data_IF_241860070484
#
_entry.id   IF_241860070484
#
_cell.length_a   1.000
_cell.length_b   1.000
_cell.length_c   1.000
_cell.angle_alpha   90.00
_cell.angle_beta   90.00
_cell.angle_gamma   90.00
#
_symmetry.space_group_name_H-M   'P 1'
#
loop_
_entity.id
_entity.type
_entity.pdbx_description
1 polymer ?
#
# COMPACT_ATOMS: atom_id res chain seq x y z
N UNK A 1 -4.21 -5.36 14.72
CA UNK A 1 -3.45 -4.35 13.38
C UNK A 1 -2.40 -5.13 13.33
N UNK A 2 -1.96 -5.02 12.07
CA UNK A 2 -0.56 -5.41 11.27
C UNK A 2 -0.20 -4.77 10.32
N UNK A 3 1.49 -4.41 10.59
CA UNK A 3 2.16 -3.53 9.92
C UNK A 3 3.21 -4.34 9.58
N UNK A 4 4.19 -4.28 8.27
CA UNK A 4 5.17 -4.49 8.34
C UNK A 4 6.28 -3.25 8.07
N UNK A 5 7.50 -3.27 8.21
CA UNK A 5 8.61 -2.40 7.77
C UNK A 5 9.88 -2.95 7.00
N UNK A 6 9.96 -2.58 5.86
CA UNK A 6 11.58 -2.74 5.39
C UNK A 6 12.43 -2.66 6.07
N UNK A 7 13.53 -3.27 5.97
CA UNK A 7 14.63 -3.61 6.56
C UNK A 7 15.24 -2.21 6.66
N UNK A 8 15.37 -1.61 5.41
CA UNK A 8 16.02 -0.35 5.43
C UNK A 8 15.22 1.12 5.40
N UNK A 9 13.49 0.92 5.79
CA UNK A 9 12.84 2.17 6.19
C UNK A 9 12.56 2.23 7.62
N UNK A 10 12.21 3.50 7.96
CA UNK A 10 11.68 3.81 9.37
C UNK A 10 10.56 4.38 9.52
N UNK A 11 9.66 4.09 10.86
CA UNK A 11 8.61 4.70 10.76
C UNK A 11 8.46 6.28 11.66
N UNK A 12 8.38 6.92 11.55
CA UNK A 12 8.28 8.46 11.94
C UNK A 12 6.44 8.92 12.93
N UNK A 13 7.80 9.73 13.71
CA UNK A 13 6.60 10.21 14.53
C UNK A 13 5.36 9.30 15.35
N UNK A 14 4.35 9.15 15.27
CA UNK A 14 2.93 9.00 15.73
C UNK A 14 2.21 7.70 14.56
N UNK A 15 2.94 6.94 13.72
CA UNK A 15 2.28 6.29 12.92
C UNK A 15 1.71 5.17 13.47
N UNK A 16 1.64 4.55 14.18
CA UNK A 16 0.82 3.61 14.78
C UNK A 16 -0.48 3.95 15.18
N UNK A 17 -0.23 4.90 16.76
CA UNK A 17 -1.10 5.50 16.98
C UNK A 17 -2.54 6.23 16.04
N UNK A 18 -1.57 6.74 15.06
CA UNK A 18 -2.57 7.84 14.26
C UNK A 18 -3.50 6.87 13.05
N UNK A 19 -2.66 5.75 12.85
CA UNK A 19 -3.39 4.61 11.93
C UNK A 19 -4.55 4.17 12.89
N UNK A 20 -4.38 3.63 13.85
CA UNK A 20 -5.15 2.77 14.97
C UNK A 20 -6.31 3.53 15.16
N UNK A 21 -6.15 5.23 15.48
CA UNK A 21 -6.95 5.81 15.70
C UNK A 21 -8.19 6.16 14.40
N UNK A 22 -7.55 6.42 13.06
CA UNK A 22 -8.49 6.24 12.16
C UNK A 22 -9.33 5.37 11.99
N UNK A 23 -8.07 4.03 11.51
CA UNK A 23 -8.79 2.72 11.57
C UNK A 23 -9.86 2.44 12.61
N UNK A 24 -9.81 2.57 14.35
CA UNK A 24 -10.80 2.43 14.87
C UNK A 24 -12.42 3.19 14.68
N UNK A 25 -12.01 4.42 13.98
CA UNK A 25 -13.25 5.33 13.55
C UNK A 25 -14.03 4.74 12.77
N UNK A 26 -13.34 3.67 11.82
CA UNK A 26 -13.85 3.31 10.68
C UNK A 26 -13.65 1.56 10.17
N UNK A 27 -14.60 1.28 11.05
CA UNK A 27 -14.52 -0.29 10.59
C UNK A 27 -14.63 -0.93 9.63
N UNK A 28 -15.52 -0.16 8.91
CA UNK A 28 -14.98 -0.77 7.61
C UNK A 28 -13.60 -0.64 6.23
N UNK A 29 -12.98 -0.10 6.67
CA UNK A 29 -11.55 0.09 6.26
C UNK A 29 -11.27 -1.20 6.76
N UNK A 30 -10.32 -1.74 5.75
CA UNK A 30 -9.44 -3.00 5.89
C UNK A 30 -7.91 -2.84 5.87
N UNK A 31 -7.50 -1.69 5.40
CA UNK A 31 -6.43 -0.97 5.40
C UNK A 31 -6.50 0.31 5.58
N UNK A 32 -5.18 1.03 6.12
CA UNK A 32 -4.86 2.58 5.45
C UNK A 32 -3.41 2.80 5.73
N UNK A 33 -3.18 3.92 5.00
CA UNK A 33 -1.62 4.63 4.34
C UNK A 33 -1.20 5.38 4.25
N UNK A 34 -0.18 5.91 4.65
CA UNK A 34 0.38 7.50 4.74
C UNK A 34 1.26 7.66 4.12
N UNK A 35 0.87 9.43 3.93
CA UNK A 35 2.38 9.82 3.14
C UNK A 35 3.37 9.56 3.77
N UNK A 36 4.46 9.61 2.42
CA UNK A 36 6.11 9.77 3.34
C UNK A 36 7.37 10.37 2.88
N UNK A 37 8.32 10.17 3.28
CA UNK A 37 9.42 10.89 2.83
C UNK A 37 10.27 9.72 2.11
N UNK A 38 10.80 10.81 1.07
CA UNK A 38 12.18 9.57 0.47
C UNK A 38 13.38 9.59 1.11
N UNK A 39 13.82 9.36 1.59
CA UNK A 39 15.61 9.70 2.45
C UNK A 39 16.31 8.68 1.36
N UNK A 40 17.83 9.18 1.67
CA UNK A 40 18.70 8.70 1.06
C UNK A 40 20.09 7.49 1.83
N UNK A 41 20.62 6.79 1.22
CA UNK A 41 21.29 5.65 2.20
C UNK A 41 21.70 6.13 3.23
N UNK A 42 22.21 7.56 3.33
CA UNK A 42 22.71 8.15 4.93
C UNK A 42 21.51 8.55 5.95
N UNK A 43 20.29 8.20 5.13
CA UNK A 43 19.12 8.81 5.99
C UNK A 43 18.94 10.24 5.94
N UNK A 44 18.93 11.11 4.56
CA UNK A 44 19.38 12.33 4.91
C UNK A 44 17.69 12.49 3.53
N UNK A 45 16.82 12.74 4.60
CA UNK A 45 15.86 13.51 3.23
C UNK A 45 15.64 14.25 1.92
N UNK A 46 15.61 13.35 1.15
CA UNK A 46 15.75 14.51 -0.05
C UNK A 46 14.17 14.68 -0.85
N UNK A 47 13.27 14.33 -0.63
CA UNK A 47 11.71 14.65 -0.92
C UNK A 47 10.73 14.28 -0.22
N UNK A 48 9.06 14.92 -0.38
CA UNK A 48 8.05 14.28 0.50
C UNK A 48 7.41 13.83 -0.56
N UNK A 49 6.52 12.82 -0.54
CA UNK A 49 5.63 12.39 -1.41
C UNK A 49 4.01 12.28 -0.90
N UNK A 50 3.15 12.87 -0.99
CA UNK A 50 1.85 12.94 -1.00
C UNK A 50 1.54 11.57 -1.83
N UNK A 51 0.79 10.13 -1.24
CA UNK A 51 0.36 9.31 -2.25
C UNK A 51 -0.77 10.11 -2.49
N UNK A 52 -1.27 9.48 -3.69
CA UNK A 52 -2.49 9.76 -4.00
C UNK A 52 -3.82 9.31 -3.16
N UNK A 53 -4.76 10.04 -3.10
CA UNK A 53 -6.12 9.16 -2.63
C UNK A 53 -7.47 9.65 -3.48
N UNK A 54 -7.90 8.62 -3.38
CA UNK A 54 -9.49 8.79 -4.35
C UNK A 54 -10.17 8.10 -3.24
N UNK A 55 -11.31 9.21 -2.70
CA UNK A 55 -12.57 8.81 -1.97
C UNK A 55 -13.15 8.00 -2.47
N UNK A 56 -13.22 7.86 -4.00
CA UNK A 56 -14.30 6.66 -3.98
C UNK A 56 -13.82 5.84 -4.19
N UNK A 57 -13.62 4.22 -3.89
CA UNK A 57 -13.31 3.16 -4.12
C UNK A 57 -12.81 2.43 -5.55
N UNK A 58 -14.10 3.68 -6.51
CA UNK A 58 -14.10 2.82 -7.81
C UNK A 58 -13.02 3.40 -8.48
N UNK A 59 -12.63 4.93 -8.32
CA UNK A 59 -11.43 5.45 -9.15
C UNK A 59 -9.97 5.35 -8.16
N UNK A 60 -10.06 4.87 -6.77
CA UNK A 60 -8.95 4.55 -6.52
C UNK A 60 -8.85 2.82 -7.45
N UNK A 61 -9.51 2.01 -7.60
CA UNK A 61 -8.95 0.69 -8.07
C UNK A 61 -8.62 0.56 -9.78
N UNK A 62 -9.80 2.01 -10.45
CA UNK A 62 -9.03 2.56 -11.47
C UNK A 62 -7.40 3.12 -11.51
N UNK A 63 -7.37 3.83 -10.34
CA UNK A 63 -6.15 4.00 -10.53
C UNK A 63 -4.82 2.90 -10.65
N UNK A 64 -5.08 1.54 -9.26
CA UNK A 64 -4.47 1.28 -8.81
C UNK A 64 -4.30 0.25 -10.43
N UNK A 65 -4.95 0.10 -11.07
CA UNK A 65 -5.17 -0.96 -12.59
C UNK A 65 -3.93 0.07 -13.77
N UNK A 66 -3.91 1.04 -13.27
CA UNK A 66 -2.51 1.91 -14.03
C UNK A 66 -1.42 1.59 -13.44
N UNK A 67 -0.90 1.29 -12.53
CA UNK A 67 0.21 0.81 -11.39
C UNK A 67 -0.13 1.52 -10.20
N UNK A 68 0.78 0.80 -8.55
CA UNK A 68 0.11 0.98 -7.95
C UNK A 68 1.41 2.20 -7.29
N UNK A 69 0.51 2.92 -6.49
CA UNK A 69 1.11 4.13 -5.68
C UNK A 69 1.34 4.15 -4.41
N UNK A 70 0.90 3.28 -3.52
CA UNK A 70 0.83 2.81 -2.27
C UNK A 70 2.18 2.24 -1.94
N UNK A 71 2.80 2.78 -0.82
CA UNK A 71 4.39 1.83 -0.40
C UNK A 71 4.04 1.01 0.63
N UNK A 72 4.28 -0.09 0.50
CA UNK A 72 4.05 -1.17 1.14
C UNK A 72 4.46 -1.08 3.19
N UNK A 73 5.36 -0.50 3.59
CA UNK A 73 5.63 -0.14 4.72
C UNK A 73 4.79 1.24 5.36
N UNK A 74 3.90 2.27 4.15
CA UNK A 74 3.07 3.11 4.91
C UNK A 74 1.70 2.03 5.46
N UNK A 75 1.61 1.07 5.18
CA UNK A 75 0.07 0.50 5.49
C UNK A 75 0.24 0.04 6.70
N UNK A 76 -1.33 0.12 6.61
CA UNK A 76 -1.69 -0.80 8.01
C UNK A 76 -2.49 -1.93 7.69
N UNK A 77 -2.98 -2.94 8.30
CA UNK A 77 -3.92 -4.30 7.95
C UNK A 77 -4.76 -3.96 9.16
N UNK A 78 -6.26 -4.13 8.85
CA UNK A 78 -6.67 -5.06 10.17
C UNK A 78 -6.42 -7.04 9.75
N UNK A 79 -6.03 -7.43 11.15
CA UNK A 79 -5.85 -8.83 11.02
C UNK A 79 -6.97 -9.65 10.62
N UNK A 80 -8.20 -9.05 10.88
CA UNK A 80 -9.39 -9.68 10.65
C UNK A 80 -9.61 -9.56 9.25
N UNK A 81 -9.49 -8.56 8.41
CA UNK A 81 -9.46 -8.61 7.04
C UNK A 81 -8.14 -9.11 6.27
N UNK A 82 -7.36 -9.46 6.72
CA UNK A 82 -5.94 -10.22 6.40
C UNK A 82 -6.75 -12.05 6.02
N UNK A 83 -7.12 -11.86 7.87
CA UNK A 83 -7.64 -13.86 7.41
C UNK A 83 -8.77 -13.87 6.66
N UNK A 84 -9.17 -12.95 6.38
CA UNK A 84 -10.61 -12.88 5.36
C UNK A 84 -9.62 -13.16 3.80
N UNK A 85 -9.28 -12.49 3.79
CA UNK A 85 -8.54 -11.77 2.49
C UNK A 85 -7.52 -12.87 2.22
N UNK A 86 -7.19 -13.30 2.76
CA UNK A 86 -5.76 -14.35 2.78
C UNK A 86 -4.44 -13.68 3.03
N UNK A 87 -3.05 -14.43 2.62
CA UNK A 87 -1.76 -13.67 2.88
C UNK A 87 -1.39 -13.24 1.75
N UNK A 88 -0.21 -13.06 1.66
CA UNK A 88 0.38 -12.62 0.23
C UNK A 88 0.26 -13.63 -0.50
N UNK A 89 0.29 -13.67 -2.30
CA UNK A 89 1.15 -14.51 -2.55
C UNK A 89 2.07 -15.20 -3.12
N UNK A 90 2.88 -16.06 -2.57
CA UNK A 90 4.30 -16.59 -2.57
C UNK A 90 4.73 -16.61 -4.08
N UNK A 91 3.70 -16.93 -4.88
CA UNK A 91 3.99 -17.17 -6.36
C UNK A 91 4.41 -15.48 -6.99
N UNK A 92 4.55 -14.38 -5.99
CA UNK A 92 4.98 -12.58 -6.85
C UNK A 92 5.96 -12.36 -5.79
N UNK A 93 7.11 -13.00 -6.26
CA UNK A 93 8.32 -12.72 -5.75
C UNK A 93 8.39 -10.72 -5.42
N UNK A 94 7.13 -10.27 -6.69
CA UNK A 94 7.21 -8.40 -6.50
C UNK A 94 5.88 -8.54 -6.61
N UNK A 95 5.53 -7.30 -6.23
CA UNK A 95 4.39 -6.97 -6.23
C UNK A 95 3.54 -7.39 -5.60
N UNK A 96 3.40 -8.87 -4.02
CA UNK A 96 2.78 -9.20 -3.50
C UNK A 96 2.09 -8.13 -2.80
N UNK A 97 2.43 -6.85 -2.46
CA UNK A 97 1.73 -5.88 -1.55
C UNK A 97 0.45 -5.65 -2.34
N UNK A 98 1.20 -5.47 -4.01
CA UNK A 98 0.23 -4.77 -4.60
C UNK A 98 -1.26 -5.23 -4.88
N UNK A 99 -0.50 -6.64 -5.27
CA UNK A 99 -1.88 -8.04 -4.84
C UNK A 99 -2.89 -7.98 -4.01
N UNK A 100 -2.06 -7.58 -2.65
CA UNK A 100 -2.86 -7.96 -1.61
C UNK A 100 -3.72 -6.49 -1.36
N UNK A 101 -3.64 -5.21 -1.52
CA UNK A 101 -4.37 -4.19 -1.84
C UNK A 101 -5.32 -4.43 -2.47
N UNK A 102 -5.35 -4.65 -3.75
CA UNK A 102 -6.32 -5.36 -4.67
C UNK A 102 -7.73 -6.26 -4.05
N UNK A 103 -6.97 -7.04 -3.71
CA UNK A 103 -7.81 -7.96 -3.04
C UNK A 103 -8.53 -7.86 -1.87
N UNK A 104 -8.13 -6.80 -0.82
CA UNK A 104 -8.71 -6.38 -0.10
C UNK A 104 -9.50 -4.95 -0.63
N UNK A 105 -9.51 -4.75 -1.45
CA UNK A 105 -10.20 -3.66 -1.76
C UNK A 105 -12.27 -4.57 -2.35
N UNK A 106 -11.59 -5.68 -3.12
CA UNK A 106 -12.84 -6.34 -2.75
C UNK A 106 -13.61 -6.65 -1.49
N UNK A 107 -13.37 -6.41 -0.55
CA UNK A 107 -14.00 -6.95 1.21
C UNK A 107 -14.35 -5.84 1.68
N UNK A 108 -13.31 -4.92 1.64
CA UNK A 108 -13.12 -3.38 2.22
C UNK A 108 -12.60 -2.01 1.95
N UNK A 109 -12.95 -0.93 2.44
CA UNK A 109 -12.39 0.02 2.47
C UNK A 109 -10.76 0.51 2.61
N UNK A 110 -10.27 1.29 1.90
CA UNK A 110 -9.16 1.80 2.41
C UNK A 110 -8.81 3.43 2.63
N UNK A 111 -8.17 3.47 4.02
CA UNK A 111 -7.93 5.02 4.46
C UNK A 111 -6.60 5.27 4.02
N UNK A 112 -6.79 7.29 4.16
CA UNK A 112 -5.56 7.44 3.89
C UNK A 112 -4.97 8.60 4.90
N UNK A 113 -3.72 8.93 5.56
CA UNK A 113 -3.56 9.88 6.15
C UNK A 113 -2.32 10.55 5.52
N UNK A 114 -2.57 12.00 5.40
CA UNK A 114 -1.91 12.82 4.80
C UNK A 114 -0.89 13.43 5.70
N UNK A 115 -0.26 12.53 6.33
CA UNK A 115 1.04 12.81 6.88
C UNK A 115 2.20 11.82 6.80
N UNK A 116 3.18 12.43 6.76
CA UNK A 116 4.97 12.09 6.26
C UNK A 116 5.43 11.41 7.75
N UNK A 117 4.41 9.90 7.63
CA UNK A 117 4.77 8.65 8.35
C UNK A 117 5.75 7.67 8.37
N UNK A 118 6.33 7.59 7.30
CA UNK A 118 7.31 7.17 7.14
C UNK A 118 8.47 7.76 6.63
N UNK A 119 9.53 7.33 6.65
CA UNK A 119 10.83 7.56 5.81
C UNK A 119 11.20 6.13 4.57
N UNK A 120 11.26 5.98 3.65
CA UNK A 120 11.06 5.54 2.65
C UNK A 120 12.91 5.48 2.02
N UNK A 121 13.41 4.51 2.49
CA UNK A 121 14.89 4.67 2.16
C UNK A 121 14.91 4.28 0.88
N UNK A 122 15.92 5.16 -0.02
CA UNK A 122 16.05 5.24 -1.77
C UNK A 122 17.99 4.83 -1.66
N UNK A 123 18.20 3.88 -1.74
CA UNK A 123 19.72 3.76 -1.83
C UNK A 123 20.29 3.14 -3.19
N UNK A 124 19.22 2.78 -4.40
CA UNK A 124 19.73 2.80 -5.67
C UNK A 124 20.04 1.26 -5.59
N UNK A 125 19.61 0.33 -4.51
CA UNK A 125 19.70 -1.39 -4.92
C UNK A 125 17.83 -1.17 -4.28
N UNK A 126 17.35 -0.77 -4.32
CA UNK A 126 15.73 -0.78 -4.16
C UNK A 126 15.26 -2.09 -4.78
N UNK A 127 14.64 -3.40 -4.46
CA UNK A 127 13.95 -3.58 -5.52
C UNK A 127 13.04 -3.09 -6.39
N UNK A 128 12.30 -1.97 -6.15
CA UNK A 128 11.69 -1.07 -6.86
C UNK A 128 12.18 -0.32 -7.64
N UNK A 129 13.94 -0.45 -8.45
CA UNK A 129 14.36 -0.05 -9.32
C UNK A 129 14.26 -1.01 -10.44
N UNK A 130 14.17 -2.63 -10.27
CA UNK A 130 14.15 -3.41 -11.09
C UNK A 130 13.08 -3.86 -11.36
N UNK A 131 11.40 -3.39 -11.42
CA UNK A 131 10.21 -4.22 -11.62
C UNK A 131 9.97 -5.08 -12.23
N UNK A 132 9.65 -6.30 -12.03
CA UNK A 132 9.30 -7.51 -11.86
C UNK A 132 8.08 -7.09 -12.90
N UNK A 133 7.89 -7.01 -14.60
CA UNK A 133 6.90 -6.45 -14.84
C UNK A 133 5.66 -7.91 -15.34
N UNK A 134 5.99 -8.91 -15.10
CA UNK A 134 5.35 -10.25 -15.17
C UNK A 134 4.74 -9.96 -13.75
N UNK A 135 5.09 -9.91 -13.01
CA UNK A 135 4.54 -9.84 -11.49
C UNK A 135 3.56 -8.62 -11.51
N UNK A 136 3.97 -7.56 -12.29
CA UNK A 136 2.84 -5.98 -12.20
C UNK A 136 2.00 -6.16 -13.27
N UNK A 137 1.73 -7.56 -14.56
CA UNK A 137 0.85 -8.15 -15.42
C UNK A 137 -0.36 -8.98 -14.57
N UNK A 138 0.96 -9.66 -13.80
CA UNK A 138 -0.33 -10.88 -12.87
C UNK A 138 -1.26 -9.70 -11.96
N UNK A 139 -1.27 -8.56 -11.42
CA UNK A 139 -1.79 -7.92 -10.73
C UNK A 139 -2.46 -7.10 -11.34
N UNK A 140 -2.37 -6.65 -12.72
CA UNK A 140 -3.04 -5.54 -13.13
C UNK A 140 -4.49 -6.82 -13.92
N UNK A 141 -4.01 -8.05 -14.47
CA UNK A 141 -5.12 -9.30 -14.81
C UNK A 141 -6.03 -9.70 -13.79
N UNK A 142 -5.59 -9.64 -12.47
CA UNK A 142 -6.21 -9.56 -11.47
C UNK A 142 -6.98 -8.63 -11.11
N UNK A 143 -6.91 -7.00 -11.23
CA UNK A 143 -7.64 -6.02 -10.93
C UNK A 143 -9.11 -6.43 -12.21
N UNK A 144 -8.55 -6.57 -13.46
CA UNK A 144 -9.77 -6.55 -14.53
C UNK A 144 -10.44 -7.66 -14.20
N UNK A 145 -9.98 -8.50 -13.35
CA UNK A 145 -11.44 -9.98 -13.12
C UNK A 145 -11.95 -9.47 -12.08
N UNK A 146 -11.57 -9.03 -10.83
CA UNK A 146 -12.11 -8.79 -9.92
C UNK A 146 -13.03 -7.95 -9.87
N UNK A 147 -12.88 -6.37 -10.82
CA UNK A 147 -13.36 -5.15 -10.84
C UNK A 147 -14.10 -5.01 -12.24
N UNK A 148 -14.47 -5.80 -13.36
CA UNK A 148 -14.62 -6.29 -14.46
C UNK A 148 -15.92 -5.03 -14.58
N UNK A 149 -16.92 -4.70 -14.09
CA UNK A 149 -17.65 -3.39 -13.76
C UNK A 149 -17.06 -1.85 -13.36
N UNK A 150 -15.69 -2.12 -13.23
CA UNK A 150 -15.09 -0.30 -12.99
C UNK A 150 -14.16 -0.19 -13.86
N UNK A 151 -13.00 -1.53 -14.86
CA UNK A 151 -12.18 -1.26 -14.91
C UNK A 151 -11.78 -1.43 -16.90
N UNK A 152 -13.06 -1.71 -17.11
CA UNK A 152 -13.95 -2.02 -18.65
C UNK A 152 -14.10 -0.59 -19.18
#
# INVERSE_FOLDING_TARGET
>A
YICWLSADDLFLGRKISKQVELMARHPEMGFSYTAFTVIDGNGVQQYAVDSPYYPEKKDLVRQLAKGCFINGSSVMMRRVAMEKVGFFDEGLPQAHDYDLWVRFLRHYDCGYLRNYLLAYRWHGENMSRNPDYECIRIVQERIKTLFLEWVN
#
